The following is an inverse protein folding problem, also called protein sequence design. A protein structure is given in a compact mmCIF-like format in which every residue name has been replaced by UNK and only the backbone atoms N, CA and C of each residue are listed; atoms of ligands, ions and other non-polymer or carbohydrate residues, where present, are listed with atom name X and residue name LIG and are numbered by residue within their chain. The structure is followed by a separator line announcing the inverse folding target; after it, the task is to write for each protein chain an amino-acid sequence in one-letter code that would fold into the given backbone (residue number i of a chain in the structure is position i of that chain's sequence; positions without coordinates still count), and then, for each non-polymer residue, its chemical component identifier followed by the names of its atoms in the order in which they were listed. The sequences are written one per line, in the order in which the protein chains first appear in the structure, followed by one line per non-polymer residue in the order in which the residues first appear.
data_IF_628547756782
#
_entry.id   IF_628547756782
#
_cell.length_a   1.000
_cell.length_b   1.000
_cell.length_c   1.000
_cell.angle_alpha   90.00
_cell.angle_beta   90.00
_cell.angle_gamma   90.00
#
_symmetry.space_group_name_H-M   'P 1'
#
loop_
_entity.id
_entity.type
_entity.pdbx_description
1 polymer ?
#
# COMPACT_ATOMS: atom_id res chain seq x y z
N UNK A 1 9.23 5.92 14.99
CA UNK A 1 8.25 4.82 15.24
C UNK A 1 6.41 5.26 15.02
N UNK A 2 5.55 4.99 13.80
CA UNK A 2 4.69 5.24 13.25
C UNK A 2 3.43 4.16 13.64
N UNK A 3 2.04 4.34 14.03
CA UNK A 3 0.75 4.08 14.35
C UNK A 3 0.52 3.92 12.98
N UNK A 4 0.00 3.44 12.17
CA UNK A 4 -0.98 2.86 10.93
C UNK A 4 -2.24 2.77 11.29
N UNK A 5 -3.01 3.13 10.83
CA UNK A 5 -4.73 2.86 11.03
C UNK A 5 -5.16 2.69 9.45
N UNK A 6 -5.86 1.38 8.88
CA UNK A 6 -6.38 1.37 7.41
C UNK A 6 -7.40 0.66 6.86
N UNK A 7 -7.97 0.85 5.97
CA UNK A 7 -8.61 -0.22 5.46
C UNK A 7 -8.68 -0.48 4.03
N UNK A 8 -8.40 -1.58 3.83
CA UNK A 8 -8.04 -2.15 2.41
C UNK A 8 -9.50 -2.86 1.40
N UNK A 9 -9.46 -2.09 0.41
CA UNK A 9 -10.01 -2.99 -1.08
C UNK A 9 -9.36 -3.39 -1.85
N UNK A 10 -10.16 -4.72 -2.69
CA UNK A 10 -9.77 -4.58 -3.79
C UNK A 10 -11.01 -4.03 -4.80
N UNK A 11 -10.16 -3.93 -5.87
CA UNK A 11 -11.33 -3.20 -7.09
C UNK A 11 -11.12 -3.57 -7.95
N UNK A 12 -12.63 -3.65 -9.08
CA UNK A 12 -12.43 -4.56 -10.34
C UNK A 12 -11.54 -3.90 -11.18
N UNK A 13 -11.43 -2.10 -11.26
CA UNK A 13 -10.90 -1.83 -12.32
C UNK A 13 -10.48 -0.38 -11.47
N UNK A 14 -9.27 0.55 -12.39
CA UNK A 14 -9.22 2.17 -11.64
C UNK A 14 -9.92 2.63 -11.59
N UNK A 15 -10.61 3.70 -10.61
CA UNK A 15 -11.87 4.38 -10.39
C UNK A 15 -11.33 5.40 -11.44
N UNK A 16 -12.01 5.80 -11.90
CA UNK A 16 -12.57 7.27 -12.35
C UNK A 16 -12.42 8.47 -11.83
N UNK A 17 -11.86 9.01 -11.06
CA UNK A 17 -12.02 9.99 -9.96
C UNK A 17 -12.51 11.62 -10.52
N UNK A 18 -12.14 11.78 -11.58
CA UNK A 18 -12.61 12.70 -12.24
C UNK A 18 -13.92 13.39 -12.21
N UNK A 19 -13.96 15.02 -11.60
CA UNK A 19 -15.34 15.55 -10.73
C UNK A 19 -15.72 14.69 -9.75
N UNK A 20 -14.93 13.90 -8.88
CA UNK A 20 -15.36 13.51 -7.56
C UNK A 20 -14.62 14.12 -6.31
N UNK A 21 -14.51 15.28 -6.74
CA UNK A 21 -12.93 15.83 -5.65
C UNK A 21 -12.19 15.38 -5.04
N UNK A 22 -10.96 14.83 -5.61
CA UNK A 22 -10.15 14.14 -5.83
C UNK A 22 -8.78 15.16 -6.12
N UNK A 23 -7.95 15.07 -5.51
CA UNK A 23 -6.41 15.62 -5.82
C UNK A 23 -5.71 14.47 -6.20
N UNK A 24 -5.01 15.15 -7.42
CA UNK A 24 -4.24 13.93 -7.59
C UNK A 24 -2.87 14.49 -6.81
N UNK A 25 -1.84 13.28 -5.65
CA UNK A 25 -0.73 14.03 -5.02
C UNK A 25 0.60 13.22 -5.90
N UNK A 26 0.39 11.98 -6.72
CA UNK A 26 1.57 11.70 -7.03
C UNK A 26 1.72 10.32 -7.60
N UNK A 27 2.54 9.52 -8.32
CA UNK A 27 2.54 8.44 -8.76
C UNK A 27 3.76 7.95 -8.44
N UNK A 28 4.33 6.56 -7.81
CA UNK A 28 5.38 5.58 -7.61
C UNK A 28 5.53 4.65 -8.16
N UNK A 29 6.47 4.56 -8.64
CA UNK A 29 6.91 3.03 -8.76
C UNK A 29 7.55 2.17 -7.33
N UNK A 30 7.12 1.23 -6.57
CA UNK A 30 7.39 0.23 -5.21
C UNK A 30 8.01 -0.82 -6.27
N UNK A 31 9.24 -1.38 -5.78
CA UNK A 31 10.03 -2.56 -5.61
C UNK A 31 9.54 -2.75 -4.46
N UNK A 32 9.06 -4.20 -3.41
CA UNK A 32 9.31 -4.03 -2.12
C UNK A 32 9.84 -5.39 -1.89
N UNK A 33 10.38 -5.54 -1.37
CA UNK A 33 11.25 -7.18 -0.85
C UNK A 33 11.33 -7.79 0.33
N UNK A 34 11.16 -8.63 0.63
CA UNK A 34 10.67 -9.08 2.30
C UNK A 34 12.40 -10.08 2.66
N UNK A 35 12.27 -9.63 3.67
CA UNK A 35 13.56 -10.22 4.42
C UNK A 35 13.12 -11.52 5.54
N UNK A 36 11.92 -11.17 6.21
CA UNK A 36 11.05 -11.70 6.73
C UNK A 36 9.00 -11.76 6.81
N UNK A 37 8.58 -11.98 7.62
CA UNK A 37 7.27 -11.62 7.40
C UNK A 37 7.11 -10.08 7.97
N UNK A 38 7.81 -9.26 9.00
CA UNK A 38 7.74 -8.11 9.29
C UNK A 38 8.81 -6.94 8.72
N UNK A 39 9.55 -7.60 8.26
CA UNK A 39 10.54 -6.89 7.56
C UNK A 39 11.08 -6.52 6.36
N UNK A 40 11.21 -5.38 5.85
CA UNK A 40 10.71 -5.44 4.23
C UNK A 40 11.81 -4.30 3.40
N UNK A 41 12.81 -3.96 2.52
CA UNK A 41 13.07 -3.59 1.91
C UNK A 41 11.95 -2.87 0.81
N UNK A 42 12.56 -1.47 0.69
CA UNK A 42 11.59 -0.52 -0.76
C UNK A 42 12.96 0.03 -1.41
N UNK A 43 12.47 0.09 -3.00
CA UNK A 43 12.97 0.82 -3.91
C UNK A 43 11.63 2.12 -4.13
N UNK A 44 11.73 3.02 -4.09
CA UNK A 44 10.62 3.88 -4.39
C UNK A 44 11.05 5.10 -5.73
N UNK A 45 10.75 4.67 -6.92
CA UNK A 45 10.86 5.98 -7.81
C UNK A 45 9.82 6.14 -8.49
N UNK A 46 9.75 8.00 -9.35
CA UNK A 46 9.00 8.13 -10.12
C UNK A 46 8.59 7.27 -11.23
N UNK A 47 7.56 7.00 -11.76
CA UNK A 47 7.53 6.51 -13.32
C UNK A 47 8.48 7.02 -14.31
N UNK A 48 9.39 6.62 -14.56
CA UNK A 48 10.15 6.87 -15.94
C UNK A 48 11.80 8.08 -15.17
N UNK A 49 11.58 8.10 -13.77
CA UNK A 49 12.53 9.08 -13.45
C UNK A 49 13.81 7.84 -12.82
N UNK A 50 15.14 8.52 -13.22
CA UNK A 50 16.48 7.94 -13.15
C UNK A 50 16.73 7.69 -11.33
N UNK A 51 16.05 8.97 -10.53
CA UNK A 51 16.65 9.02 -9.05
C UNK A 51 15.56 8.17 -8.45
N UNK A 52 16.05 6.66 -7.57
CA UNK A 52 15.66 5.87 -6.20
C UNK A 52 15.96 6.51 -5.22
N UNK A 53 15.38 6.04 -4.61
CA UNK A 53 15.14 6.11 -3.25
C UNK A 53 14.93 4.99 -2.42
N UNK A 54 16.28 4.51 -1.42
CA UNK A 54 15.87 3.26 -0.57
C UNK A 54 15.47 2.87 0.88
N UNK A 55 14.57 1.74 1.42
CA UNK A 55 14.20 2.24 2.27
C UNK A 55 14.40 0.61 3.45
N UNK A 56 14.70 1.02 4.03
CA UNK A 56 14.41 -0.77 5.50
C UNK A 56 13.21 -0.12 6.44
N UNK A 57 12.52 -1.10 6.20
CA UNK A 57 10.96 -0.97 7.20
C UNK A 57 10.94 -2.14 8.10
N UNK A 58 10.18 -2.19 9.01
CA UNK A 58 9.75 -3.05 10.10
C UNK A 58 8.34 -2.51 10.20
N UNK A 59 7.51 -3.85 9.88
CA UNK A 59 6.01 -3.22 10.22
C UNK A 59 5.06 -4.74 10.55
N UNK A 60 5.15 -4.03 12.08
CA UNK A 60 4.37 -5.18 13.43
C UNK A 60 2.84 -4.81 13.21
N UNK A 61 1.99 -6.11 12.69
CA UNK A 61 0.52 -6.17 12.97
C UNK A 61 0.55 -6.00 14.25
N UNK A 62 -0.38 -4.96 15.14
CA UNK A 62 -0.92 -4.72 16.13
C UNK A 62 -2.41 -5.00 16.65
N UNK A 63 -3.05 -5.13 15.81
CA UNK A 63 -4.70 -5.19 15.58
C UNK A 63 -5.18 -5.43 14.20
N UNK A 64 -6.41 -5.66 13.88
CA UNK A 64 -6.94 -5.50 12.58
C UNK A 64 -6.63 -3.79 12.43
N UNK A 65 -6.47 -4.06 10.96
CA UNK A 65 -6.26 -2.86 10.26
C UNK A 65 -5.61 -1.69 11.07
N UNK A 66 -4.84 -2.02 12.12
CA UNK A 66 -3.05 -1.67 13.16
C UNK A 66 -2.07 -2.21 12.75
N UNK A 67 -0.85 -1.50 12.44
CA UNK A 67 0.59 -1.84 13.00
C UNK A 67 1.37 -0.64 13.02
N UNK A 68 2.45 -0.88 13.97
CA UNK A 68 3.72 -0.18 13.84
C UNK A 68 4.41 -0.38 12.82
N UNK A 69 4.72 1.14 11.70
CA UNK A 69 6.23 0.98 11.83
C UNK A 69 6.85 1.70 11.91
N UNK A 70 7.96 1.14 11.67
CA UNK A 70 9.51 2.20 11.42
C UNK A 70 10.05 1.65 10.07
N UNK A 71 10.99 2.79 9.54
CA UNK A 71 11.08 3.33 8.21
C UNK A 71 12.48 3.76 8.28
N UNK A 72 13.58 3.65 7.86
CA UNK A 72 15.01 3.99 7.80
C UNK A 72 15.33 4.73 5.91
N UNK A 73 15.57 5.31 5.70
CA UNK A 73 16.45 5.63 4.03
C UNK A 73 17.92 5.05 4.54
N UNK A 74 18.06 4.23 3.70
CA UNK A 74 19.13 3.56 3.48
C UNK A 74 19.95 4.00 2.03
N UNK A 75 21.12 3.76 1.86
CA UNK A 75 22.09 3.60 0.62
C UNK A 75 21.72 3.09 -0.24
N UNK A 76 21.88 2.73 -1.34
CA UNK A 76 21.54 1.80 -2.40
C UNK A 76 22.88 0.60 -1.83
N UNK A 77 23.94 0.82 -1.95
CA UNK A 77 25.12 -0.33 -1.21
C UNK A 77 24.70 -0.77 -0.14
N UNK A 78 23.87 -0.37 0.95
CA UNK A 78 22.86 -1.26 2.09
C UNK A 78 22.36 -2.00 1.17
N UNK A 79 21.20 -1.46 0.64
CA UNK A 79 20.07 -2.12 0.10
C UNK A 79 20.53 -3.35 -0.36
N UNK A 80 21.70 -3.16 -1.20
CA UNK A 80 22.36 -4.42 -1.96
C UNK A 80 22.92 -5.72 -1.28
N UNK A 81 23.79 -5.20 -0.50
CA UNK A 81 23.61 -6.20 1.19
C UNK A 81 22.56 -6.78 1.77
N UNK A 82 21.61 -5.75 2.39
CA UNK A 82 20.71 -6.62 2.56
C UNK A 82 19.41 -7.57 1.51
N UNK A 83 19.61 -6.95 0.53
CA UNK A 83 18.50 -7.81 -0.61
C UNK A 83 19.11 -9.15 -1.02
N UNK A 84 20.59 -9.59 -0.88
CA UNK A 84 20.93 -10.67 -0.51
C UNK A 84 19.82 -12.11 0.11
N UNK A 85 19.84 -11.52 1.18
CA UNK A 85 19.02 -12.49 2.21
C UNK A 85 17.10 -12.43 1.75
N UNK A 86 16.56 -11.42 0.90
CA UNK A 86 15.23 -11.78 0.42
C UNK A 86 14.74 -12.90 -0.09
N UNK A 87 13.67 -13.23 0.24
CA UNK A 87 12.96 -14.25 -0.56
C UNK A 87 11.75 -14.30 -0.85
N UNK A 88 10.84 -13.09 -0.98
CA UNK A 88 9.88 -12.81 -1.72
C UNK A 88 9.67 -11.39 -2.31
N UNK A 89 8.91 -11.19 -3.38
CA UNK A 89 9.16 -9.86 -3.77
C UNK A 89 8.08 -9.01 -4.63
N UNK A 90 7.37 -8.43 -4.90
CA UNK A 90 6.57 -7.78 -5.29
C UNK A 90 6.73 -6.27 -5.74
N UNK A 91 6.11 -5.94 -7.21
CA UNK A 91 6.00 -4.79 -7.89
C UNK A 91 5.05 -4.00 -7.91
N UNK A 92 4.65 -2.74 -7.57
CA UNK A 92 3.90 -1.98 -7.61
C UNK A 92 3.58 -0.73 -7.77
N UNK A 93 2.67 0.13 -8.85
CA UNK A 93 2.71 1.09 -9.22
C UNK A 93 1.35 1.91 -8.20
N UNK A 94 1.71 2.78 -7.20
CA UNK A 94 0.97 3.60 -6.46
C UNK A 94 0.83 4.79 -6.76
N UNK A 95 -0.79 5.31 -6.94
CA UNK A 95 -1.18 6.55 -7.16
C UNK A 95 -1.69 6.70 -5.69
N UNK A 96 -1.29 8.41 -5.42
CA UNK A 96 -2.00 8.68 -3.97
C UNK A 96 -3.00 9.78 -4.73
N UNK A 97 -4.24 10.44 -3.76
CA UNK A 97 -5.13 11.04 -4.49
C UNK A 97 -5.21 11.74 -2.35
N UNK A 98 -5.67 12.79 -2.48
CA UNK A 98 -6.52 13.24 -1.05
C UNK A 98 -7.66 13.58 -1.76
N UNK A 99 -8.85 12.98 -0.57
CA UNK A 99 -10.16 13.32 -1.10
C UNK A 99 -10.52 14.88 -0.01
N UNK A 100 -10.45 15.71 -1.27
CA UNK A 100 -10.91 16.84 -0.44
C UNK A 100 -12.28 17.23 0.73
N UNK A 101 -13.12 16.62 -0.06
CA UNK A 101 -14.52 16.49 1.15
C UNK A 101 -14.07 15.46 2.39
N UNK A 102 -13.70 14.26 2.62
CA UNK A 102 -13.17 13.59 3.63
C UNK A 102 -11.82 14.00 4.42
N UNK A 103 -10.87 14.69 3.40
CA UNK A 103 -9.92 15.03 3.79
C UNK A 103 -8.71 13.39 3.87
N UNK A 104 -9.11 12.43 3.54
CA UNK A 104 -8.28 11.46 3.31
C UNK A 104 -7.45 11.09 2.72
N UNK A 105 -6.03 10.72 2.75
CA UNK A 105 -5.47 10.44 1.57
C UNK A 105 -5.72 8.89 0.68
N UNK A 106 -6.06 8.58 -0.14
CA UNK A 106 -6.32 7.34 -0.80
C UNK A 106 -5.16 6.65 -1.64
N UNK A 107 -4.60 5.91 -0.85
CA UNK A 107 -3.77 5.01 -2.05
C UNK A 107 -4.09 4.21 -3.35
N UNK A 108 -4.06 4.29 -4.32
CA UNK A 108 -4.18 2.80 -5.20
C UNK A 108 -3.38 2.50 -5.87
N UNK A 109 -3.50 0.97 -5.73
CA UNK A 109 -1.75 0.05 -6.04
C UNK A 109 -2.21 -0.73 -7.08
N UNK A 110 -1.72 -0.57 -7.94
CA UNK A 110 -1.59 -1.48 -8.97
C UNK A 110 -0.22 -2.64 -9.40
N UNK A 111 -0.67 -3.94 -8.42
CA UNK A 111 0.07 -4.70 -8.74
C UNK A 111 -0.31 -5.88 -10.01
N UNK A 112 0.93 -6.09 -10.99
CA UNK A 112 1.18 -6.83 -11.99
C UNK A 112 2.12 -8.02 -11.90
N UNK A 113 1.69 -9.35 -11.74
CA UNK A 113 2.29 -10.15 -12.07
C UNK A 113 2.19 -10.97 -13.16
N UNK A 114 3.89 -11.70 -13.71
CA UNK A 114 3.62 -12.02 -15.07
C UNK A 114 3.60 -13.34 -15.30
N UNK A 115 3.54 -14.03 -14.26
CA UNK A 115 3.36 -15.51 -13.84
C UNK A 115 2.61 -16.14 -13.52
N UNK A 116 1.55 -16.77 -13.34
CA UNK A 116 0.66 -15.99 -14.11
C UNK A 116 0.15 -14.58 -14.49
N UNK A 117 -0.25 -14.15 -15.54
CA UNK A 117 -0.39 -12.53 -15.81
C UNK A 117 -1.55 -12.37 -15.20
N UNK A 118 -1.40 -11.92 -13.80
CA UNK A 118 -2.41 -11.28 -13.20
C UNK A 118 -2.17 -10.00 -12.96
N UNK A 119 -3.65 -8.99 -12.97
CA UNK A 119 -3.45 -8.23 -12.43
C UNK A 119 -4.30 -8.20 -11.02
N UNK A 120 -3.67 -7.30 -10.01
CA UNK A 120 -4.03 -7.05 -8.73
C UNK A 120 -4.65 -5.49 -8.27
N UNK A 121 -5.97 -5.09 -7.96
CA UNK A 121 -6.19 -3.76 -8.11
C UNK A 121 -6.83 -3.26 -6.22
N UNK A 122 -5.32 -2.75 -5.41
CA UNK A 122 -5.58 -2.44 -4.20
C UNK A 122 -6.11 -1.39 -4.07
N UNK A 123 -7.04 -0.69 -2.91
CA UNK A 123 -7.16 0.72 -2.30
C UNK A 123 -7.08 0.88 -1.45
N UNK A 124 -6.11 1.57 -0.76
CA UNK A 124 -5.97 1.81 1.17
C UNK A 124 -6.45 2.99 1.44
N UNK A 125 -7.08 3.29 2.63
CA UNK A 125 -6.66 4.72 2.94
C UNK A 125 -6.78 4.43 4.70
N UNK A 126 -5.88 5.38 5.11
CA UNK A 126 -5.22 5.62 5.62
C UNK A 126 -5.97 6.64 6.89
N UNK A 127 -6.17 6.35 8.18
CA UNK A 127 -7.35 7.14 9.33
C UNK A 127 -6.91 7.58 10.32
N UNK A 128 -5.31 6.61 10.74
CA UNK A 128 -4.71 7.23 12.29
C UNK A 128 -4.53 8.54 12.77
N UNK A 129 -5.04 9.94 11.60
CA UNK A 129 -4.60 10.90 11.61
C UNK A 129 -6.11 11.24 12.82
N UNK A 130 -7.17 10.46 12.11
CA UNK A 130 -8.52 11.10 12.95
C UNK A 130 -9.25 10.08 13.83
N UNK A 131 -8.82 8.96 13.37
CA UNK A 131 -9.26 8.06 14.40
C UNK A 131 -8.33 6.99 15.21
N UNK A 132 -8.63 6.27 15.96
CA UNK A 132 -7.84 5.41 16.93
C UNK A 132 -8.02 4.22 16.60
N UNK A 133 -8.88 3.49 16.04
CA UNK A 133 -9.24 1.98 15.73
C UNK A 133 -10.00 1.65 14.41
N UNK A 134 -10.08 0.71 14.28
CA UNK A 134 -11.31 0.54 13.08
C UNK A 134 -13.01 0.35 13.95
N UNK A 135 -13.10 0.22 14.96
CA UNK A 135 -14.22 0.66 15.34
C UNK A 135 -15.12 1.79 15.25
N UNK A 136 -13.69 3.12 15.42
CA UNK A 136 -14.32 4.33 14.95
C UNK A 136 -14.36 4.20 13.84
N UNK A 137 -13.25 3.93 12.82
CA UNK A 137 -13.65 4.08 11.58
C UNK A 137 -15.33 3.56 11.00
N UNK A 138 -15.28 2.47 11.22
CA UNK A 138 -16.53 1.82 10.95
C UNK A 138 -17.77 2.81 11.44
N UNK A 139 -18.01 3.53 12.55
CA UNK A 139 -18.60 3.92 12.95
C UNK A 139 -19.28 5.57 12.32
N UNK A 140 -17.67 6.08 11.64
CA UNK A 140 -17.98 7.74 11.70
C UNK A 140 -17.55 7.55 9.72
N UNK A 141 -16.81 6.87 9.33
CA UNK A 141 -16.69 6.93 7.90
C UNK A 141 -17.16 6.29 7.36
N UNK A 142 -17.47 6.85 5.87
CA UNK A 142 -18.61 5.99 4.70
C UNK A 142 -17.83 5.93 3.57
N UNK A 143 -17.47 5.43 3.28
CA UNK A 143 -17.02 5.32 1.82
C UNK A 143 -17.89 6.21 0.53
N UNK A 144 -17.43 6.71 -0.29
CA UNK A 144 -17.74 7.14 -1.13
C UNK A 144 -18.86 6.63 -2.15
N UNK A 145 -20.35 6.76 -2.19
CA UNK A 145 -21.26 5.89 -2.83
C UNK A 145 -20.57 5.46 -4.56
N UNK A 146 -19.59 6.32 -5.30
CA UNK A 146 -19.35 5.85 -6.47
C UNK A 146 -18.25 5.47 -6.42
N UNK A 147 -17.67 4.68 -5.19
CA UNK A 147 -17.05 3.08 -5.39
C UNK A 147 -17.82 2.18 -5.39
N UNK A 148 -18.45 2.15 -5.30
CA UNK A 148 -19.41 0.57 -4.74
C UNK A 148 -19.62 0.00 -6.25
N UNK A 149 -19.69 0.97 -7.24
CA UNK A 149 -19.08 0.54 -8.95
C UNK A 149 -17.92 -0.43 -8.63
N UNK A 150 -16.75 -0.02 -8.18
CA UNK A 150 -15.69 -0.22 -8.78
C UNK A 150 -15.11 -1.07 -7.59
N UNK A 151 -15.74 -1.73 -6.14
CA UNK A 151 -15.19 -2.41 -4.75
C UNK A 151 -15.80 -3.61 -5.34
N UNK A 152 -14.82 -4.82 -5.56
CA UNK A 152 -15.60 -6.46 -5.41
C UNK A 152 -15.52 -6.88 -3.57
N UNK A 153 -14.74 -6.50 -2.95
CA UNK A 153 -14.58 -6.61 -1.44
C UNK A 153 -13.44 -5.77 -0.57
N UNK A 154 -14.42 -4.89 0.57
CA UNK A 154 -13.43 -5.27 1.88
C UNK A 154 -12.36 -6.11 2.64
N UNK A 155 -11.13 -6.40 2.59
CA UNK A 155 -10.25 -6.84 2.92
C UNK A 155 -9.44 -6.87 3.28
N UNK A 156 -9.67 -5.65 4.51
CA UNK A 156 -8.91 -5.00 5.92
C UNK A 156 -8.60 -6.48 7.29
N UNK A 157 -9.59 -7.49 6.83
CA UNK A 157 -9.40 -8.28 7.59
C UNK A 157 -8.45 -9.83 7.21
N UNK A 158 -8.55 -9.87 5.98
CA UNK A 158 -8.02 -11.23 4.82
C UNK A 158 -6.42 -10.77 4.76
N UNK A 159 -5.76 -11.51 5.76
CA UNK A 159 -4.24 -11.61 5.53
C UNK A 159 -3.72 -12.11 3.69
N UNK A 160 -4.20 -12.45 3.53
CA UNK A 160 -4.17 -12.98 1.76
C UNK A 160 -3.97 -11.81 1.07
N UNK A 161 -4.39 -10.73 1.24
CA UNK A 161 -4.50 -9.51 0.36
C UNK A 161 -3.63 -8.91 0.96
N UNK A 162 -2.55 -9.14 1.91
CA UNK A 162 -1.37 -8.39 2.71
C UNK A 162 -0.49 -8.74 1.35
N UNK A 163 0.37 -7.22 0.94
CA UNK A 163 1.32 -7.22 0.33
C UNK A 163 2.66 -8.62 0.47
N UNK A 164 2.99 -8.66 1.57
CA UNK A 164 3.65 -9.76 2.02
C UNK A 164 2.90 -11.25 1.69
N UNK A 165 1.90 -11.35 1.94
CA UNK A 165 1.21 -12.63 1.20
C UNK A 165 1.07 -12.88 -0.37
N UNK A 166 0.48 -11.49 -1.27
CA UNK A 166 0.88 -11.27 -2.38
C UNK A 166 2.18 -11.22 -3.37
N UNK A 167 3.11 -11.05 -2.52
CA UNK A 167 4.56 -11.34 -3.13
C UNK A 167 5.14 -12.44 -3.45
N UNK A 168 6.02 -12.55 -4.15
CA UNK A 168 6.13 -13.71 -5.52
C UNK A 168 7.55 -14.33 -4.70
N UNK A 169 8.24 -15.65 -4.79
CA UNK A 169 9.22 -16.21 -4.23
C UNK A 169 10.14 -15.60 -5.78
N UNK A 170 11.64 -15.00 -5.00
CA UNK A 170 12.79 -14.44 -6.04
C UNK A 170 13.09 -15.58 -5.87
N UNK A 171 13.21 -15.66 -8.08
CA UNK A 171 14.28 -16.62 -8.67
C UNK A 171 15.57 -16.73 -8.47
#
# INVERSE_FOLDING_TARGET
MAIELEKKWVLKEIPDLTNHNFEFIKAEKIVQSYLSKDERLRIISKPGAKIKEYFHQIKNKIGEGQSIEESKTITEKEYLKLHKSAYKELTKVRRTYLNVADGFTYEIDHLRFVSPRVDILLMEIEFQDKYQDLLEVDTYFELPEFFDKYILADVTSYPEFSNYQLAQPIK
#
